data_IF_302715857907
#
_entry.id   IF_302715857907
#
_cell.length_a   1.000
_cell.length_b   1.000
_cell.length_c   1.000
_cell.angle_alpha   90.00
_cell.angle_beta   90.00
_cell.angle_gamma   90.00
#
_symmetry.space_group_name_H-M   'P 1'
#
loop_
_entity.id
_entity.type
_entity.pdbx_description
1 polymer ?
#
# COMPACT_ATOMS: atom_id res chain seq x y z
N UNK A 1 38.81 20.20 15.46
CA UNK A 1 38.46 19.75 14.46
C UNK A 1 37.60 18.14 14.21
N UNK A 2 38.58 17.36 15.56
CA UNK A 2 38.44 16.02 15.28
C UNK A 2 37.55 15.61 15.67
N UNK A 3 36.43 15.95 16.45
CA UNK A 3 34.70 15.35 16.73
C UNK A 3 34.42 15.56 15.62
N UNK A 4 34.37 16.34 14.37
CA UNK A 4 33.60 16.15 13.66
C UNK A 4 34.07 15.52 12.20
N UNK A 5 34.99 15.21 12.19
CA UNK A 5 35.66 14.03 11.14
C UNK A 5 34.87 12.80 12.24
N UNK A 6 35.16 12.47 13.14
CA UNK A 6 34.68 11.19 13.72
C UNK A 6 33.14 11.13 13.68
N UNK A 7 32.06 12.01 13.59
CA UNK A 7 31.02 12.11 13.26
C UNK A 7 30.57 11.52 12.07
N UNK A 8 30.76 12.39 10.76
CA UNK A 8 31.30 12.33 9.87
C UNK A 8 31.62 11.31 8.81
N UNK A 9 32.71 9.79 9.62
CA UNK A 9 32.63 8.61 9.39
C UNK A 9 31.84 7.34 10.29
N UNK A 10 31.24 8.09 11.65
CA UNK A 10 30.07 7.51 11.98
C UNK A 10 28.89 7.11 11.32
N UNK A 11 28.40 8.42 10.51
CA UNK A 11 27.41 8.57 9.68
C UNK A 11 27.64 8.13 8.50
N UNK A 12 28.60 7.82 8.05
CA UNK A 12 29.23 7.58 6.71
C UNK A 12 29.15 5.58 7.11
N UNK A 13 29.46 5.36 7.85
CA UNK A 13 29.30 4.05 8.11
C UNK A 13 28.44 3.57 8.59
N UNK A 14 27.12 3.89 9.11
CA UNK A 14 26.11 3.95 9.41
C UNK A 14 24.85 4.00 7.73
N UNK A 15 25.20 4.48 6.99
CA UNK A 15 24.84 5.01 5.78
C UNK A 15 25.20 3.73 4.67
N UNK A 16 26.68 3.28 4.68
CA UNK A 16 26.92 2.14 4.12
C UNK A 16 26.28 0.57 4.54
N UNK A 17 26.04 0.59 5.52
CA UNK A 17 25.52 -0.50 6.72
C UNK A 17 23.64 -0.41 6.33
N UNK A 18 23.37 0.45 6.70
CA UNK A 18 21.65 0.65 5.77
C UNK A 18 21.55 0.27 4.86
N UNK A 19 22.78 0.58 3.61
CA UNK A 19 22.45 0.69 2.00
C UNK A 19 22.88 -1.49 1.83
N UNK A 20 23.71 -2.17 2.70
CA UNK A 20 23.61 -3.29 2.87
C UNK A 20 22.53 -4.19 2.76
N UNK A 21 21.90 -3.26 3.92
CA UNK A 21 20.20 -4.32 4.39
C UNK A 21 18.99 -3.83 3.55
N UNK A 22 19.07 -2.78 2.87
CA UNK A 22 18.49 -2.38 2.02
C UNK A 22 18.37 -3.36 0.49
N UNK A 23 19.82 -3.73 0.74
CA UNK A 23 19.98 -5.08 -0.32
C UNK A 23 19.14 -6.17 0.13
N UNK A 24 19.42 -6.99 1.08
CA UNK A 24 19.16 -7.05 1.93
C UNK A 24 17.30 -7.54 1.44
N UNK A 25 16.79 -6.67 1.73
CA UNK A 25 15.28 -6.06 1.49
C UNK A 25 14.95 -6.65 -0.23
N UNK A 26 14.34 -8.01 0.00
CA UNK A 26 13.41 -8.72 -1.25
C UNK A 26 13.09 -7.66 -1.97
N UNK A 27 13.10 -6.96 -2.85
CA UNK A 27 12.21 -6.16 -3.91
C UNK A 27 11.52 -7.07 -4.53
N UNK A 28 10.18 -7.36 -4.20
CA UNK A 28 9.22 -7.91 -5.09
C UNK A 28 9.41 -7.77 -6.31
N UNK A 29 9.68 -9.19 -6.91
CA UNK A 29 9.56 -8.99 -8.64
C UNK A 29 8.30 -8.35 -9.04
N UNK A 30 8.45 -7.66 -9.62
CA UNK A 30 7.11 -6.77 -10.70
C UNK A 30 5.68 -7.77 -11.15
N UNK A 31 6.49 -9.03 -11.37
CA UNK A 31 5.43 -9.61 -11.90
C UNK A 31 4.82 -10.08 -10.91
N UNK A 32 5.03 -10.39 -9.89
CA UNK A 32 4.08 -10.65 -8.11
C UNK A 32 3.74 -9.82 -7.57
N UNK A 33 4.05 -8.21 -7.77
CA UNK A 33 3.22 -7.40 -7.35
C UNK A 33 2.12 -7.20 -8.25
N UNK A 34 1.99 -7.34 -9.86
CA UNK A 34 0.78 -7.55 -10.60
C UNK A 34 -0.11 -8.25 -10.49
N UNK A 35 0.17 -9.38 -9.86
CA UNK A 35 -0.56 -10.45 -9.62
C UNK A 35 -1.63 -10.10 -8.50
N UNK A 36 -0.80 -9.65 -7.17
CA UNK A 36 -1.45 -9.59 -5.86
C UNK A 36 -2.48 -7.98 -6.30
N UNK A 37 -1.96 -7.11 -6.90
CA UNK A 37 -2.97 -6.03 -7.27
C UNK A 37 -4.09 -6.58 -8.31
N UNK A 38 -3.77 -7.34 -8.94
CA UNK A 38 -5.36 -8.08 -9.52
C UNK A 38 -6.38 -8.65 -8.57
N UNK A 39 -5.59 -9.44 -7.66
CA UNK A 39 -6.70 -10.12 -7.39
C UNK A 39 -7.64 -8.79 -6.42
N UNK A 40 -7.05 -7.97 -5.98
CA UNK A 40 -7.45 -6.09 -5.38
C UNK A 40 -9.00 -6.01 -6.01
N UNK A 41 -8.02 -6.10 -7.51
CA UNK A 41 -8.79 -5.13 -8.16
C UNK A 41 -10.31 -5.89 -8.86
N UNK A 42 -10.73 -7.68 -8.62
CA UNK A 42 -11.41 -7.55 -8.76
C UNK A 42 -12.51 -7.95 -7.28
N UNK A 43 -11.32 -7.98 -6.60
CA UNK A 43 -12.51 -7.93 -5.05
C UNK A 43 -13.32 -6.85 -5.27
N UNK A 44 -12.30 -5.66 -5.03
CA UNK A 44 -13.22 -4.21 -5.01
C UNK A 44 -14.38 -4.08 -6.35
N UNK A 45 -14.26 -4.73 -7.40
CA UNK A 45 -15.44 -4.75 -8.15
C UNK A 45 -16.53 -5.32 -7.91
N UNK A 46 -16.33 -7.10 -7.23
CA UNK A 46 -17.65 -7.93 -6.15
C UNK A 46 -18.01 -6.43 -5.33
N UNK A 47 -17.30 -6.40 -4.47
CA UNK A 47 -17.64 -5.52 -3.44
C UNK A 47 -18.25 -4.06 -3.66
N UNK A 48 -17.81 -3.51 -4.30
CA UNK A 48 -18.76 -2.46 -4.84
C UNK A 48 -20.11 -2.44 -5.75
N UNK A 49 -19.87 -3.53 -6.52
CA UNK A 49 -21.30 -4.20 -7.27
C UNK A 49 -22.66 -4.21 -5.90
N UNK A 50 -22.12 -5.12 -5.38
CA UNK A 50 -22.78 -5.56 -4.66
C UNK A 50 -23.13 -4.53 -3.07
N UNK A 51 -22.87 -3.40 -3.05
CA UNK A 51 -22.69 -2.45 -2.01
C UNK A 51 -23.67 -1.46 -2.93
N UNK A 52 -23.71 -1.07 -4.43
CA UNK A 52 -24.40 -0.33 -5.27
C UNK A 52 -25.71 -0.89 -5.52
N UNK A 53 -25.73 -2.54 -5.66
CA UNK A 53 -27.11 -3.08 -5.14
C UNK A 53 -27.88 -2.28 -4.04
N UNK A 54 -27.16 -2.93 -3.17
CA UNK A 54 -27.89 -2.62 -2.01
C UNK A 54 -28.09 -1.40 -1.88
N UNK A 55 -27.39 -0.32 -1.92
CA UNK A 55 -27.19 1.11 -1.57
C UNK A 55 -29.12 1.58 -2.76
N UNK A 56 -28.86 1.19 -3.93
CA UNK A 56 -30.20 1.43 -4.50
C UNK A 56 -30.95 0.41 -4.51
N UNK A 57 -31.12 -0.75 -3.51
CA UNK A 57 -32.65 -1.02 -3.15
C UNK A 57 -32.83 -0.19 -1.87
N UNK A 58 -31.89 0.37 -0.69
CA UNK A 58 -32.24 1.02 0.31
C UNK A 58 -33.28 2.06 -0.35
N UNK A 59 -32.44 3.06 -1.23
CA UNK A 59 -32.52 4.16 -1.80
C UNK A 59 -34.29 4.04 -2.39
N UNK A 60 -34.73 3.04 -3.05
CA UNK A 60 -36.00 2.99 -3.31
C UNK A 60 -36.55 2.90 -2.24
N UNK A 61 -36.24 2.02 -1.24
CA UNK A 61 -37.55 1.15 -0.21
C UNK A 61 -37.41 2.97 0.82
N UNK A 62 -36.40 3.60 0.80
CA UNK A 62 -36.75 4.68 1.77
C UNK A 62 -37.89 5.86 0.86
N UNK A 63 -37.46 6.20 -0.48
CA UNK A 63 -38.31 6.79 -0.87
C UNK A 63 -39.70 6.47 -0.95
N UNK A 64 -39.83 4.85 -0.91
CA UNK A 64 -40.98 4.36 -0.76
C UNK A 64 -42.20 5.20 0.70
N UNK A 65 -41.05 4.79 1.60
CA UNK A 65 -41.51 5.53 2.97
C UNK A 65 -41.65 6.71 3.11
N UNK A 66 -40.74 7.71 2.92
CA UNK A 66 -40.78 9.10 2.70
C UNK A 66 -41.27 10.04 1.51
N UNK A 67 -42.04 9.35 0.68
CA UNK A 67 -42.96 9.90 -0.42
C UNK A 67 -44.44 9.06 0.12
#
# INVERSE_FOLDING_TARGET
MDKIKSIIERARQFFAGSKVELKKVTWPTPKQTLASTSIVIIVVIIVSTFLGIVDFGLTKIVRLILG
#
